data_IF_018128868010
#
_entry.id   IF_018128868010
#
_cell.length_a   1.000
_cell.length_b   1.000
_cell.length_c   1.000
_cell.angle_alpha   90.00
_cell.angle_beta   90.00
_cell.angle_gamma   90.00
#
_symmetry.space_group_name_H-M   'P 1'
#
loop_
_entity.id
_entity.type
_entity.pdbx_description
1 polymer ?
#
# COMPACT_ATOMS: atom_id res chain seq x y z
N UNK A 1 -2.47 -10.50 18.58
CA UNK A 1 -2.72 -9.48 17.70
C UNK A 1 -4.34 -8.03 17.65
N UNK A 2 -3.40 -7.02 16.68
CA UNK A 2 -4.23 -5.87 17.08
C UNK A 2 -5.68 -5.92 16.46
N UNK A 3 -6.09 -5.32 17.66
CA UNK A 3 -7.85 -5.08 17.21
C UNK A 3 -8.00 -3.65 16.30
N UNK A 4 -8.79 -2.99 15.41
CA UNK A 4 -9.33 -2.29 14.88
C UNK A 4 -9.08 -0.90 15.98
N UNK A 5 -8.32 0.09 15.24
CA UNK A 5 -8.08 1.24 16.59
C UNK A 5 -8.88 2.91 15.15
N UNK A 6 -9.31 3.16 16.34
CA UNK A 6 -10.01 4.71 15.55
C UNK A 6 -8.95 5.76 15.90
N UNK A 7 -9.14 6.15 14.64
CA UNK A 7 -8.36 7.34 14.30
C UNK A 7 -8.83 8.91 13.54
N UNK A 8 -8.82 9.60 14.28
CA UNK A 8 -9.29 10.94 13.57
C UNK A 8 -8.27 12.01 12.36
N UNK A 9 -8.78 11.94 11.23
CA UNK A 9 -7.59 12.86 10.30
C UNK A 9 -8.68 13.94 9.46
N UNK A 10 -7.50 14.82 9.19
CA UNK A 10 -8.15 16.56 8.09
C UNK A 10 -7.60 15.61 7.20
N UNK A 11 -9.28 16.21 6.16
CA UNK A 11 -8.66 15.71 4.72
C UNK A 11 -7.32 16.51 4.34
N UNK A 12 -6.53 17.18 4.69
CA UNK A 12 -4.89 17.38 4.74
C UNK A 12 -4.63 16.30 5.10
N UNK A 13 -4.19 15.31 6.05
CA UNK A 13 -3.55 14.41 6.54
C UNK A 13 -3.83 13.34 5.63
N UNK A 14 -5.19 13.21 5.19
CA UNK A 14 -5.93 11.95 4.66
C UNK A 14 -4.80 12.03 3.38
N UNK A 15 -5.04 13.11 2.66
CA UNK A 15 -4.15 13.64 1.12
C UNK A 15 -2.52 13.12 1.46
N UNK A 16 -1.89 13.58 2.67
CA UNK A 16 -0.08 13.36 2.89
C UNK A 16 0.05 12.07 2.47
N UNK A 17 -1.11 10.92 3.54
CA UNK A 17 -0.93 9.45 3.68
C UNK A 17 -1.20 9.20 2.23
N UNK A 18 -2.39 9.45 2.24
CA UNK A 18 -2.61 8.86 0.02
C UNK A 18 -1.10 9.15 -0.56
N UNK A 19 -0.78 10.14 -0.33
CA UNK A 19 0.17 10.55 -1.51
C UNK A 19 1.54 9.66 -1.07
N UNK A 20 2.06 9.41 0.44
CA UNK A 20 3.16 8.28 0.57
C UNK A 20 2.98 7.08 0.39
N UNK A 21 1.42 6.41 0.73
CA UNK A 21 1.16 5.09 0.37
C UNK A 21 1.23 4.64 -1.30
N UNK A 22 0.82 5.75 -2.06
CA UNK A 22 1.13 5.60 -3.44
C UNK A 22 2.60 5.65 -4.16
N UNK A 23 3.50 6.49 -3.46
CA UNK A 23 4.60 6.52 -3.47
C UNK A 23 5.47 4.64 -3.60
N UNK A 24 5.08 4.81 -2.19
CA UNK A 24 5.58 3.22 -1.60
C UNK A 24 5.14 1.79 -2.24
N UNK A 25 3.59 1.92 -2.94
CA UNK A 25 2.76 0.99 -3.68
C UNK A 25 3.45 1.10 -5.02
N UNK A 26 3.79 1.92 -5.53
CA UNK A 26 4.51 2.11 -7.06
C UNK A 26 6.05 1.30 -6.82
N UNK A 27 6.64 1.31 -5.57
CA UNK A 27 8.28 0.94 -5.51
C UNK A 27 7.90 -0.86 -5.13
N UNK A 28 6.64 -1.25 -4.47
CA UNK A 28 6.70 -2.67 -4.67
C UNK A 28 6.05 -2.76 -5.84
N UNK A 29 5.45 -2.94 -6.10
CA UNK A 29 5.02 -3.12 -7.97
C UNK A 29 6.21 -3.03 -9.00
N UNK A 30 6.85 -2.20 -8.97
CA UNK A 30 8.41 -2.25 -9.20
C UNK A 30 8.99 -3.37 -8.89
N UNK A 31 9.75 -3.64 -7.79
CA UNK A 31 10.14 -4.91 -7.41
C UNK A 31 9.32 -6.04 -6.95
N UNK A 32 8.19 -5.81 -7.69
CA UNK A 32 8.07 -7.36 -8.27
C UNK A 32 7.77 -7.47 -9.72
N UNK A 33 8.04 -6.24 -10.15
CA UNK A 33 8.19 -6.58 -11.59
C UNK A 33 9.55 -7.07 -12.12
N UNK A 34 10.72 -6.70 -11.13
CA UNK A 34 12.09 -6.86 -11.15
C UNK A 34 12.37 -8.33 -11.24
N UNK A 35 11.73 -8.77 -9.96
CA UNK A 35 11.75 -9.98 -9.34
C UNK A 35 11.07 -11.32 -10.24
N UNK A 36 10.56 -10.80 -11.07
CA UNK A 36 9.41 -11.59 -11.80
C UNK A 36 10.74 -12.08 -13.04
N UNK A 37 10.84 -10.58 -13.36
CA UNK A 37 11.83 -10.48 -14.20
C UNK A 37 13.01 -11.57 -13.64
N UNK A 38 13.29 -12.24 -13.20
CA UNK A 38 14.70 -12.30 -12.24
C UNK A 38 14.25 -13.80 -12.13
N UNK A 39 13.09 -14.46 -12.18
CA UNK A 39 12.48 -15.45 -11.64
C UNK A 39 12.46 -15.71 -10.26
N UNK A 40 12.05 -15.00 -9.40
CA UNK A 40 12.58 -15.03 -7.68
C UNK A 40 11.10 -14.83 -7.21
N UNK A 41 10.47 -16.62 -7.14
CA UNK A 41 9.29 -16.12 -6.91
C UNK A 41 8.97 -15.71 -5.52
N UNK A 42 10.06 -16.21 -4.49
CA UNK A 42 9.78 -15.93 -3.50
C UNK A 42 9.56 -14.15 -3.29
N UNK A 43 10.08 -13.45 -3.91
CA UNK A 43 10.32 -11.97 -3.65
C UNK A 43 8.80 -11.42 -4.44
N UNK A 44 8.53 -12.28 -5.59
CA UNK A 44 7.45 -11.62 -6.08
C UNK A 44 6.54 -11.93 -5.12
N UNK A 45 5.88 -12.93 -4.63
CA UNK A 45 5.12 -13.30 -3.56
C UNK A 45 5.00 -12.21 -2.54
N UNK A 46 6.27 -11.65 -1.44
CA UNK A 46 6.27 -10.97 -0.83
C UNK A 46 6.31 -9.80 -1.30
N UNK A 47 6.55 -9.04 -2.56
CA UNK A 47 6.10 -7.59 -2.89
C UNK A 47 4.78 -7.80 -3.51
N UNK A 48 4.58 -8.51 -3.76
CA UNK A 48 2.70 -8.89 -4.16
C UNK A 48 1.87 -8.73 -3.11
N UNK A 49 2.25 -9.42 -1.99
CA UNK A 49 1.68 -9.67 -0.90
C UNK A 49 1.45 -7.95 0.05
N UNK A 50 2.56 -7.17 -0.39
CA UNK A 50 2.93 -5.78 0.70
C UNK A 50 2.32 -5.10 0.13
N UNK A 51 2.35 -5.31 -1.21
CA UNK A 51 1.15 -3.98 -2.45
C UNK A 51 -0.41 -4.35 -2.81
N UNK A 52 -0.66 -5.27 -2.14
CA UNK A 52 -1.77 -5.39 -1.88
C UNK A 52 -2.06 -5.22 0.02
N UNK A 53 -1.73 -5.21 0.60
CA UNK A 53 -1.78 -4.38 1.73
C UNK A 53 -1.95 -2.92 1.96
N UNK A 54 -0.97 -2.40 1.15
CA UNK A 54 -1.29 -1.09 0.90
C UNK A 54 -2.10 -0.71 0.15
N UNK A 55 -2.94 -1.17 -0.82
CA UNK A 55 -3.88 -0.85 -1.50
C UNK A 55 -5.08 -0.91 -0.88
N UNK A 56 -5.05 -1.95 0.03
CA UNK A 56 -6.11 -2.15 1.16
C UNK A 56 -6.82 -1.06 1.72
N UNK A 57 -5.10 -0.54 2.65
CA UNK A 57 -5.43 0.87 3.00
C UNK A 57 -5.89 1.96 2.26
N UNK A 58 -4.69 1.90 1.41
CA UNK A 58 -5.15 3.21 0.13
C UNK A 58 -7.22 3.76 0.13
N UNK A 59 -7.39 2.19 -0.11
CA UNK A 59 -8.87 2.02 -0.71
C UNK A 59 -9.59 3.08 0.46
N UNK A 60 -9.30 2.47 2.11
CA UNK A 60 -9.97 2.77 2.90
C UNK A 60 -9.76 4.27 3.08
N UNK A 61 -8.63 5.12 2.96
CA UNK A 61 -8.17 6.30 3.00
C UNK A 61 -9.40 7.23 2.23
N UNK A 62 -9.20 6.74 0.95
CA UNK A 62 -9.92 7.38 -0.59
C UNK A 62 -11.34 7.51 0.47
N UNK A 63 -11.87 6.38 0.61
CA UNK A 63 -13.22 6.33 1.11
C UNK A 63 -13.52 7.31 1.83
N UNK A 64 -13.11 7.60 2.92
CA UNK A 64 -13.01 8.66 3.98
C UNK A 64 -13.01 10.01 3.65
N UNK A 65 -13.11 10.40 1.86
CA UNK A 65 -12.83 11.96 1.33
C UNK A 65 -13.70 11.77 0.29
N UNK A 66 -14.73 11.17 0.02
CA UNK A 66 -15.80 11.02 -0.94
C UNK A 66 -16.79 10.86 -0.61
#
# INVERSE_FOLDING_TARGET
>A
MAGAIKLSFTEDEIEILVDALEADLEGYVEAAKEARGNNNRADVKTFTEAAERIQGVLTRLQGLVE
#
